data_IF_541626628248
#
_entry.id   IF_541626628248
#
_cell.length_a   1.000
_cell.length_b   1.000
_cell.length_c   1.000
_cell.angle_alpha   90.00
_cell.angle_beta   90.00
_cell.angle_gamma   90.00
#
_symmetry.space_group_name_H-M   'P 1'
#
loop_
_entity.id
_entity.type
_entity.pdbx_description
1 polymer ?
#
# COMPACT_ATOMS: atom_id res chain seq x y z
N UNK A 1 -68.43 -26.44 -36.80
CA UNK A 1 -67.99 -25.12 -35.78
C UNK A 1 -66.81 -26.29 -35.28
N UNK A 2 -65.28 -25.98 -35.43
CA UNK A 2 -64.49 -26.42 -34.58
C UNK A 2 -63.92 -25.72 -33.83
N UNK A 3 -63.78 -26.45 -32.54
CA UNK A 3 -63.57 -25.37 -31.15
C UNK A 3 -61.95 -25.59 -30.91
N UNK A 4 -61.89 -24.34 -30.65
CA UNK A 4 -60.21 -24.31 -30.13
C UNK A 4 -59.76 -25.46 -28.95
N UNK A 5 -58.72 -25.65 -28.91
CA UNK A 5 -57.58 -26.30 -27.98
C UNK A 5 -56.32 -25.45 -27.72
N UNK A 6 -56.30 -24.89 -26.24
CA UNK A 6 -54.94 -24.22 -25.83
C UNK A 6 -54.05 -24.76 -25.54
N UNK A 7 -53.07 -23.46 -26.24
CA UNK A 7 -51.75 -24.08 -25.58
C UNK A 7 -51.13 -23.00 -25.00
N UNK A 8 -51.24 -24.19 -24.09
CA UNK A 8 -50.51 -23.33 -22.15
C UNK A 8 -49.10 -23.33 -23.09
N UNK A 9 -48.90 -22.07 -22.99
CA UNK A 9 -47.45 -21.64 -22.66
C UNK A 9 -46.93 -21.51 -21.73
N UNK A 10 -46.37 -22.68 -20.85
CA UNK A 10 -46.06 -22.73 -19.37
C UNK A 10 -44.34 -21.66 -19.57
N UNK A 11 -44.25 -20.35 -19.47
CA UNK A 11 -43.51 -19.51 -19.21
C UNK A 11 -42.86 -20.14 -17.97
N UNK A 12 -42.01 -21.18 -17.69
CA UNK A 12 -40.97 -20.98 -16.46
C UNK A 12 -40.28 -19.94 -16.45
N UNK A 13 -40.36 -18.95 -15.34
CA UNK A 13 -39.29 -17.24 -15.09
C UNK A 13 -38.60 -18.14 -14.15
N UNK A 14 -37.01 -18.62 -15.27
CA UNK A 14 -35.79 -18.88 -14.46
C UNK A 14 -35.95 -17.31 -13.86
N UNK A 15 -36.08 -17.36 -12.65
CA UNK A 15 -35.71 -15.97 -11.65
C UNK A 15 -34.04 -16.44 -11.77
N UNK A 16 -33.43 -15.47 -12.48
CA UNK A 16 -31.96 -15.11 -12.62
C UNK A 16 -31.80 -14.61 -11.47
N UNK A 17 -31.38 -14.73 -10.22
CA UNK A 17 -30.67 -14.29 -8.99
C UNK A 17 -29.57 -14.04 -9.88
N UNK A 18 -29.30 -12.84 -10.72
CA UNK A 18 -28.34 -12.01 -10.46
C UNK A 18 -27.50 -11.94 -9.12
N UNK A 19 -26.66 -13.18 -8.86
CA UNK A 19 -25.49 -12.64 -7.68
C UNK A 19 -24.88 -11.61 -8.66
N UNK A 20 -25.06 -10.71 -7.44
CA UNK A 20 -24.28 -9.75 -7.63
C UNK A 20 -22.93 -9.72 -7.40
N UNK A 21 -21.97 -9.60 -8.68
CA UNK A 21 -20.51 -9.89 -8.20
C UNK A 21 -20.48 -8.55 -7.40
N UNK A 22 -20.14 -8.67 -6.33
CA UNK A 22 -19.80 -7.80 -5.27
C UNK A 22 -18.27 -7.20 -5.39
N UNK A 23 -18.08 -6.73 -6.61
CA UNK A 23 -17.07 -5.77 -7.04
C UNK A 23 -17.24 -5.30 -6.37
N UNK A 24 -15.41 -4.85 -5.37
CA UNK A 24 -15.14 -3.19 -4.99
C UNK A 24 -14.22 -2.34 -5.83
N UNK A 25 -14.48 -1.27 -5.60
CA UNK A 25 -13.37 -0.28 -6.45
C UNK A 25 -12.31 0.00 -5.52
N UNK A 26 -11.52 0.27 -5.94
CA UNK A 26 -10.54 0.32 -4.92
C UNK A 26 -9.31 1.91 -6.10
N UNK A 27 -9.68 2.68 -4.91
CA UNK A 27 -8.97 4.12 -5.43
C UNK A 27 -7.59 4.36 -4.95
N UNK A 28 -6.60 4.35 -5.76
CA UNK A 28 -5.08 4.48 -5.19
C UNK A 28 -4.64 6.18 -6.06
N UNK A 29 -3.99 6.53 -4.76
CA UNK A 29 -3.71 7.82 -5.37
C UNK A 29 -1.94 8.07 -4.41
N UNK A 30 -1.14 8.45 -5.69
CA UNK A 30 0.39 8.72 -5.16
C UNK A 30 0.54 10.23 -5.22
N UNK A 31 0.85 10.51 -4.35
CA UNK A 31 1.02 12.29 -3.74
C UNK A 31 2.46 12.62 -4.09
N UNK A 32 2.99 13.71 -4.56
CA UNK A 32 3.91 14.07 -3.95
C UNK A 32 3.67 15.74 -3.86
N UNK A 33 3.70 16.40 -2.57
CA UNK A 33 3.48 18.20 -2.80
C UNK A 33 1.97 18.29 -3.24
N UNK A 34 2.08 19.31 -4.53
CA UNK A 34 0.79 19.70 -5.05
C UNK A 34 0.28 18.16 -6.51
N UNK A 35 1.49 17.51 -6.49
CA UNK A 35 1.26 16.52 -7.84
C UNK A 35 0.69 15.32 -7.24
N UNK A 36 -0.37 14.63 -8.01
CA UNK A 36 -1.52 14.11 -7.63
C UNK A 36 -1.51 13.16 -8.77
N UNK A 37 -1.21 12.07 -8.85
CA UNK A 37 -1.61 10.58 -10.16
C UNK A 37 -2.56 9.52 -9.29
N UNK A 38 -3.53 9.48 -9.71
CA UNK A 38 -4.97 8.13 -9.72
C UNK A 38 -5.32 7.69 -10.14
N UNK A 39 -6.04 6.24 -9.86
CA UNK A 39 -6.70 5.38 -10.66
C UNK A 39 -7.57 4.81 -9.82
N UNK A 40 -8.79 4.08 -10.34
CA UNK A 40 -9.62 3.60 -9.89
C UNK A 40 -10.07 2.28 -10.49
N UNK A 41 -9.82 1.01 -9.97
CA UNK A 41 -9.63 -0.47 -10.66
C UNK A 41 -11.21 -1.08 -9.58
N UNK A 42 -11.99 -2.02 -10.77
CA UNK A 42 -12.23 -3.06 -9.50
C UNK A 42 -11.39 -4.04 -8.93
N UNK A 43 -11.40 -4.64 -7.90
CA UNK A 43 -10.86 -5.53 -6.84
C UNK A 43 -12.05 -6.29 -6.34
N UNK A 44 -12.18 -7.49 -7.26
CA UNK A 44 -12.77 -8.46 -6.78
C UNK A 44 -12.56 -8.97 -5.79
N UNK A 45 -13.50 -9.73 -4.54
CA UNK A 45 -12.52 -10.17 -3.65
C UNK A 45 -12.59 -11.82 -3.98
N UNK A 46 -10.83 -11.78 -3.51
CA UNK A 46 -10.01 -12.87 -3.25
C UNK A 46 -9.83 -13.42 -4.92
N UNK A 47 -9.35 -12.17 -5.88
CA UNK A 47 -8.49 -12.36 -7.11
C UNK A 47 -7.42 -11.06 -7.37
N UNK A 48 -6.92 -11.21 -8.15
CA UNK A 48 -6.18 -10.01 -8.42
C UNK A 48 -6.45 -9.44 -9.09
N UNK A 49 -6.30 -8.34 -9.08
CA UNK A 49 -6.26 -6.88 -10.08
C UNK A 49 -5.18 -5.93 -11.04
N UNK A 50 -5.04 -5.51 -11.30
CA UNK A 50 -3.52 -5.13 -12.21
C UNK A 50 -4.24 -3.75 -12.88
N UNK A 51 -3.17 -2.74 -13.06
CA UNK A 51 -2.97 -1.91 -14.06
C UNK A 51 -1.80 -1.46 -13.81
N UNK A 52 -1.65 -1.20 -15.73
CA UNK A 52 -0.28 -0.22 -16.27
C UNK A 52 -0.52 0.12 -16.85
N UNK A 53 -0.50 1.67 -16.95
CA UNK A 53 -0.58 2.75 -18.07
C UNK A 53 -0.60 4.59 -17.25
N UNK A 54 -1.53 5.31 -17.70
CA UNK A 54 -1.44 6.52 -17.36
C UNK A 54 -2.73 6.64 -16.28
N UNK A 55 -2.40 7.01 -15.28
CA UNK A 55 -3.20 7.42 -14.07
C UNK A 55 -3.86 8.47 -14.71
N UNK A 56 -4.98 9.23 -14.18
CA UNK A 56 -5.60 10.33 -14.21
C UNK A 56 -4.23 11.68 -12.95
N UNK A 57 -4.31 12.57 -13.61
CA UNK A 57 -3.58 13.18 -12.70
C UNK A 57 -4.17 14.68 -12.62
N UNK A 58 -3.16 15.37 -11.61
CA UNK A 58 -3.61 17.03 -11.34
C UNK A 58 -2.45 17.53 -10.64
N UNK A 59 -2.27 18.57 -10.94
CA UNK A 59 -0.95 19.19 -10.40
C UNK A 59 0.19 19.86 -11.69
N UNK A 60 1.01 20.23 -11.50
CA UNK A 60 1.90 20.94 -12.78
C UNK A 60 3.32 19.99 -12.70
N UNK A 61 3.03 18.33 -12.59
CA UNK A 61 4.19 17.63 -12.60
C UNK A 61 4.23 16.72 -13.80
N UNK A 62 5.06 16.28 -14.04
CA UNK A 62 5.39 15.44 -15.51
C UNK A 62 4.42 14.07 -15.58
N UNK A 63 3.70 13.74 -16.94
CA UNK A 63 3.23 12.47 -16.80
C UNK A 63 3.83 11.88 -16.65
N UNK A 64 3.53 10.54 -15.60
CA UNK A 64 3.96 8.91 -15.57
C UNK A 64 3.14 8.17 -15.86
N UNK A 65 3.56 6.82 -15.95
CA UNK A 65 3.16 5.60 -16.03
C UNK A 65 2.75 5.21 -14.56
N UNK A 66 1.54 4.51 -14.14
CA UNK A 66 1.35 3.51 -12.96
C UNK A 66 1.44 2.53 -13.06
N UNK A 67 1.60 1.53 -12.47
CA UNK A 67 1.72 -0.02 -12.38
C UNK A 67 1.09 -0.08 -10.66
N UNK A 68 0.23 -0.64 -10.80
CA UNK A 68 -0.59 -0.83 -9.34
C UNK A 68 -1.39 -2.51 -9.48
N UNK A 69 -0.68 -3.46 -8.61
CA UNK A 69 -1.38 -4.24 -8.69
C UNK A 69 -1.97 -4.79 -7.12
N UNK A 70 -3.05 -5.46 -7.20
CA UNK A 70 -3.95 -5.57 -6.06
C UNK A 70 -4.31 -6.46 -5.62
N UNK A 71 -4.71 -6.89 -4.54
CA UNK A 71 -5.52 -8.62 -4.00
C UNK A 71 -6.43 -8.36 -3.13
N UNK A 72 -7.66 -8.16 -3.24
CA UNK A 72 -8.51 -7.68 -1.76
C UNK A 72 -9.14 -9.29 -1.29
N UNK A 73 -8.78 -9.20 0.48
CA UNK A 73 -8.55 -10.36 0.55
C UNK A 73 -10.33 -10.57 1.43
N UNK A 74 -10.83 -11.86 1.60
CA UNK A 74 -12.78 -11.52 2.07
C UNK A 74 -12.97 -10.75 3.46
N UNK A 75 -13.85 -10.27 3.43
CA UNK A 75 -14.30 -9.46 4.35
C UNK A 75 -13.87 -9.77 5.97
N UNK A 76 -13.27 -9.02 6.97
CA UNK A 76 -13.20 -9.48 8.36
C UNK A 76 -13.59 -8.87 9.22
N UNK A 77 -14.17 -8.72 10.10
CA UNK A 77 -15.15 -8.03 11.13
C UNK A 77 -15.30 -6.94 10.53
N UNK A 78 -15.80 -6.46 8.97
CA UNK A 78 -16.50 -5.48 8.41
C UNK A 78 -15.41 -4.10 8.22
N UNK A 79 -14.04 -5.30 8.03
CA UNK A 79 -12.78 -4.40 7.50
C UNK A 79 -12.58 -4.97 5.94
N UNK A 80 -11.89 -5.25 5.19
CA UNK A 80 -10.97 -5.56 4.39
C UNK A 80 -9.76 -5.62 3.81
N UNK A 81 -8.70 -6.38 4.03
CA UNK A 81 -7.26 -6.76 3.78
C UNK A 81 -7.17 -6.45 2.43
N UNK A 82 -6.08 -5.68 1.93
CA UNK A 82 -5.85 -5.15 0.69
C UNK A 82 -4.32 -5.66 1.08
N UNK A 83 -3.49 -6.41 -0.60
CA UNK A 83 -2.40 -6.56 -0.84
C UNK A 83 -1.97 -5.97 -2.09
N UNK A 84 -1.07 -4.96 -1.97
CA UNK A 84 -0.90 -3.86 -2.74
C UNK A 84 0.60 -4.05 -3.25
N UNK A 85 1.05 -3.17 -4.37
CA UNK A 85 2.54 -3.27 -4.98
C UNK A 85 2.28 -2.01 -5.99
N UNK A 86 2.59 -0.73 -5.91
CA UNK A 86 2.76 0.36 -6.28
C UNK A 86 3.98 0.85 -7.37
N UNK A 87 4.18 1.19 -8.23
CA UNK A 87 5.20 1.66 -9.04
C UNK A 87 4.80 3.37 -9.28
N UNK A 88 5.38 4.30 -9.39
CA UNK A 88 4.89 5.28 -10.51
C UNK A 88 6.43 5.84 -11.16
N UNK A 89 6.28 5.23 -12.38
CA UNK A 89 7.54 5.62 -13.28
C UNK A 89 8.20 7.00 -13.66
N UNK A 90 9.59 6.78 -13.65
CA UNK A 90 10.35 8.21 -14.07
C UNK A 90 10.55 8.28 -15.38
N UNK A 91 11.33 9.31 -15.62
CA UNK A 91 11.39 9.25 -16.83
C UNK A 91 12.54 8.38 -17.23
N UNK A 92 13.14 7.10 -16.40
CA UNK A 92 13.96 6.35 -16.92
C UNK A 92 12.88 5.50 -16.07
N UNK A 93 12.51 4.30 -16.98
CA UNK A 93 11.80 2.90 -16.75
C UNK A 93 12.47 2.74 -15.62
N UNK A 94 13.85 2.23 -15.81
CA UNK A 94 14.93 1.81 -14.41
C UNK A 94 14.60 2.30 -13.59
N UNK A 95 14.15 3.50 -12.66
CA UNK A 95 14.34 4.34 -12.25
C UNK A 95 13.62 5.04 -11.45
N UNK A 96 12.63 4.32 -10.99
CA UNK A 96 11.09 4.83 -10.98
C UNK A 96 11.12 5.67 -9.74
N UNK A 97 10.75 6.78 -9.92
CA UNK A 97 11.22 7.87 -8.27
C UNK A 97 10.11 7.04 -6.89
N UNK A 98 9.14 6.14 -7.23
CA UNK A 98 8.52 5.87 -6.01
C UNK A 98 8.03 4.62 -6.24
N UNK A 99 8.45 3.66 -5.63
CA UNK A 99 7.69 1.62 -5.44
C UNK A 99 7.59 1.75 -4.14
N UNK A 100 6.46 1.41 -3.64
CA UNK A 100 6.15 0.36 -2.12
C UNK A 100 5.37 -0.92 -2.52
N UNK A 101 4.99 -1.66 -1.65
CA UNK A 101 4.43 -2.53 -1.49
C UNK A 101 4.28 -2.99 -0.15
N UNK A 102 3.04 -3.50 0.48
CA UNK A 102 2.59 -4.10 1.74
C UNK A 102 1.49 -4.53 1.81
N UNK A 103 0.90 -4.47 2.99
CA UNK A 103 -0.78 -4.75 3.31
C UNK A 103 -1.55 -3.71 4.64
N UNK A 104 -2.62 -3.47 4.03
CA UNK A 104 -3.37 -2.59 4.79
C UNK A 104 -4.60 -3.23 4.45
N UNK A 105 -5.63 -2.62 6.29
CA UNK A 105 -6.71 -2.44 6.08
C UNK A 105 -7.36 -1.70 5.42
N UNK A 106 -8.45 -1.51 4.97
CA UNK A 106 -9.46 -0.95 4.25
C UNK A 106 -10.75 -1.10 5.11
N UNK A 107 -11.83 0.32 5.04
CA UNK A 107 -13.29 0.31 5.41
C UNK A 107 -13.90 1.48 4.14
N UNK A 108 -14.74 0.54 3.73
CA UNK A 108 -15.25 1.54 2.80
C UNK A 108 -15.60 3.03 2.95
N UNK A 109 -15.07 4.01 1.73
CA UNK A 109 -15.55 5.58 2.12
C UNK A 109 -14.19 5.85 3.25
N UNK A 110 -13.39 5.46 3.72
CA UNK A 110 -12.29 5.97 4.18
C UNK A 110 -10.66 5.61 3.82
N UNK A 111 -10.02 6.57 3.66
CA UNK A 111 -8.60 6.67 2.60
C UNK A 111 -7.81 6.33 3.83
N UNK A 112 -6.59 5.64 3.86
CA UNK A 112 -5.42 5.32 4.15
C UNK A 112 -4.41 5.76 3.55
N UNK A 113 -3.19 6.00 4.71
CA UNK A 113 -2.23 6.06 4.15
C UNK A 113 -1.31 4.87 4.29
N UNK A 114 -1.51 4.20 3.13
CA UNK A 114 -0.55 3.15 3.18
C UNK A 114 1.10 3.02 2.98
N UNK A 115 1.15 3.70 2.42
CA UNK A 115 3.10 4.18 2.41
C UNK A 115 3.63 5.62 2.32
N UNK A 116 4.49 6.11 2.96
CA UNK A 116 5.17 7.05 2.39
C UNK A 116 6.72 6.97 2.42
N UNK A 117 7.61 8.02 1.06
CA UNK A 117 8.53 7.72 1.67
C UNK A 117 8.94 9.00 0.47
N UNK A 118 10.02 9.58 1.31
CA UNK A 118 10.97 10.80 0.01
C UNK A 118 10.10 11.49 -0.62
N UNK A 119 9.09 12.15 0.78
CA UNK A 119 7.93 13.18 -0.15
C UNK A 119 6.52 12.30 -0.57
N UNK A 120 7.14 11.00 -1.45
CA UNK A 120 6.06 10.57 -2.25
C UNK A 120 4.77 10.32 -0.80
N UNK A 121 3.63 10.08 -1.13
CA UNK A 121 2.40 9.24 -0.42
C UNK A 121 1.50 8.35 -1.26
N UNK A 122 1.63 7.32 -0.76
CA UNK A 122 0.27 6.15 -1.45
C UNK A 122 -0.62 6.02 -0.46
N UNK A 123 -1.81 6.62 -0.91
CA UNK A 123 -3.07 6.75 -0.29
C UNK A 123 -4.05 5.87 -1.16
N UNK A 124 -4.88 4.90 -0.67
CA UNK A 124 -5.61 3.88 -0.89
C UNK A 124 -7.40 3.84 -0.78
N UNK A 125 -7.91 3.70 -1.05
CA UNK A 125 -9.43 4.28 -0.33
C UNK A 125 -10.49 2.78 -1.12
N UNK A 126 -10.77 2.09 -0.28
CA UNK A 126 -12.16 1.66 -0.94
C UNK A 126 -13.31 1.99 -1.00
N UNK A 127 -14.20 1.77 -2.14
CA UNK A 127 -15.12 2.78 -2.94
C UNK A 127 -16.21 2.53 -1.83
N UNK A 128 -17.21 3.23 -1.58
CA UNK A 128 -18.46 2.79 -1.04
C UNK A 128 -18.37 3.27 0.06
N UNK A 129 -19.71 3.00 0.93
CA UNK A 129 -19.99 3.33 2.43
C UNK A 129 -19.95 1.98 3.46
N UNK A 130 -19.33 2.09 4.35
CA UNK A 130 -19.41 1.11 5.23
C UNK A 130 -20.74 0.78 5.89
N UNK A 131 -20.96 -0.07 6.18
CA UNK A 131 -22.13 -0.71 7.41
C UNK A 131 -21.96 -1.09 8.68
N UNK A 132 -22.10 -0.46 8.95
CA UNK A 132 -21.75 -0.17 10.82
C UNK A 132 -20.56 0.24 11.49
N UNK A 133 -20.25 -0.58 12.77
CA UNK A 133 -19.26 0.24 13.42
C UNK A 133 -17.83 -1.24 13.26
N UNK A 134 -16.93 -1.17 12.23
CA UNK A 134 -15.85 -2.36 12.22
C UNK A 134 -15.49 -2.45 13.75
N UNK A 135 -15.59 -3.87 13.67
CA UNK A 135 -14.83 -4.88 15.25
C UNK A 135 -13.34 -4.91 14.55
N UNK A 136 -12.48 -5.42 15.41
CA UNK A 136 -11.39 -5.88 15.01
C UNK A 136 -10.32 -5.27 15.32
N UNK A 137 -8.88 -5.28 15.15
CA UNK A 137 -7.64 -4.70 15.67
C UNK A 137 -7.44 -3.58 14.61
N UNK A 138 -7.21 -2.34 14.77
CA UNK A 138 -7.26 -1.28 13.61
C UNK A 138 -5.54 -1.32 13.89
N UNK A 139 -4.99 -1.74 12.31
CA UNK A 139 -3.52 -1.38 12.12
C UNK A 139 -2.99 -0.52 12.62
N UNK A 140 -1.27 -0.36 13.10
CA UNK A 140 -1.02 0.44 13.37
C UNK A 140 -0.21 1.76 12.33
N UNK A 141 0.41 2.36 12.83
CA UNK A 141 1.54 3.11 11.40
C UNK A 141 3.32 2.97 12.41
N UNK A 142 3.73 2.61 11.07
CA UNK A 142 5.41 2.59 11.61
C UNK A 142 5.77 4.18 10.79
N UNK A 143 6.40 4.53 11.74
CA UNK A 143 8.00 5.41 10.79
C UNK A 143 9.11 5.29 10.96
N UNK A 144 9.64 5.51 10.22
CA UNK A 144 10.95 5.07 9.77
C UNK A 144 12.06 5.94 9.81
N UNK A 145 13.14 5.85 9.77
CA UNK A 145 13.85 7.20 9.08
C UNK A 145 15.49 6.27 8.77
N UNK A 146 16.40 6.61 7.99
CA UNK A 146 17.68 6.14 7.70
C UNK A 146 18.30 7.79 7.79
N UNK A 147 19.41 7.80 8.93
CA UNK A 147 19.87 9.26 9.43
C UNK A 147 20.89 9.35 9.29
N UNK A 148 21.75 9.81 7.89
CA UNK A 148 23.23 9.71 7.55
C UNK A 148 23.65 11.37 7.58
N UNK A 149 24.78 11.57 9.23
CA UNK A 149 25.20 13.17 9.20
C UNK A 149 23.67 14.03 9.60
N UNK A 150 23.42 14.73 8.01
CA UNK A 150 22.59 16.19 8.18
C UNK A 150 21.02 15.77 7.62
N UNK A 151 21.29 14.45 6.74
CA UNK A 151 20.45 14.33 5.56
C UNK A 151 19.86 12.64 6.37
N UNK A 152 18.45 13.18 6.00
CA UNK A 152 17.02 11.99 6.73
C UNK A 152 16.29 11.24 5.43
N UNK A 153 16.48 10.13 5.59
CA UNK A 153 15.57 9.34 4.91
C UNK A 153 14.15 8.46 5.16
N UNK A 154 13.14 9.68 5.48
CA UNK A 154 11.55 8.81 6.26
C UNK A 154 11.18 8.39 5.30
N UNK A 155 10.48 6.94 6.21
CA UNK A 155 9.64 6.30 5.33
C UNK A 155 8.32 6.16 6.62
N UNK A 156 7.20 5.74 6.22
CA UNK A 156 5.96 5.55 6.86
C UNK A 156 4.41 4.60 5.92
N UNK A 157 4.40 3.65 7.05
CA UNK A 157 3.11 2.63 6.46
C UNK A 157 2.88 2.38 7.72
N UNK A 158 0.87 2.46 6.83
CA UNK A 158 0.22 1.34 7.41
C UNK A 158 0.47 0.06 7.75
N UNK A 159 0.41 -0.89 8.91
CA UNK A 159 1.08 -2.00 9.15
C UNK A 159 -0.21 -2.93 9.96
N UNK A 160 0.28 -3.67 9.75
CA UNK A 160 -0.44 -5.13 10.09
C UNK A 160 0.98 -6.34 10.52
N UNK A 161 0.92 -6.59 11.58
CA UNK A 161 1.42 -7.62 12.49
C UNK A 161 1.55 -8.84 11.41
N UNK A 162 2.74 -9.49 11.12
CA UNK A 162 3.60 -10.46 10.17
C UNK A 162 3.63 -10.40 8.75
N UNK A 163 3.00 -8.85 8.95
CA UNK A 163 2.92 -8.90 7.22
C UNK A 163 4.70 -7.91 6.79
N UNK A 164 4.91 -8.54 4.96
CA UNK A 164 5.78 -7.48 5.27
C UNK A 164 5.75 -5.85 4.42
N UNK A 165 6.36 -5.44 4.13
CA UNK A 165 6.63 -3.85 3.51
C UNK A 165 7.93 -3.32 3.05
N UNK A 166 7.67 -2.88 1.90
CA UNK A 166 8.93 -1.99 1.16
C UNK A 166 8.61 -0.88 0.57
N UNK A 167 9.53 0.36 0.75
CA UNK A 167 9.75 1.14 -0.33
C UNK A 167 11.17 1.44 -0.82
N UNK A 168 11.32 1.82 -2.18
CA UNK A 168 12.09 2.00 -2.84
C UNK A 168 12.11 3.76 -3.18
N UNK A 169 13.05 4.66 -3.47
CA UNK A 169 13.26 5.55 -4.16
C UNK A 169 14.17 5.59 -5.11
N UNK A 170 14.04 6.64 -6.50
CA UNK A 170 15.53 6.97 -6.84
C UNK A 170 15.12 8.28 -6.76
N UNK A 171 16.13 9.33 -6.48
CA UNK A 171 16.48 10.92 -6.62
C UNK A 171 17.82 11.10 -7.00
N UNK A 172 18.16 12.39 -7.38
CA UNK A 172 18.90 12.96 -8.27
C UNK A 172 18.56 12.84 -9.64
N UNK A 173 19.07 13.96 -10.79
CA UNK A 173 19.53 13.46 -11.62
C UNK A 173 21.02 12.97 -12.68
N UNK A 174 21.25 12.47 -13.70
CA UNK A 174 22.11 11.62 -14.39
C UNK A 174 22.61 10.37 -14.09
N UNK A 175 23.72 10.16 -13.86
CA UNK A 175 23.91 8.68 -14.29
C UNK A 175 24.02 7.82 -12.72
N UNK A 176 24.86 8.63 -12.01
CA UNK A 176 24.48 8.01 -10.41
C UNK A 176 23.54 8.65 -9.48
N UNK A 177 22.51 7.74 -9.83
CA UNK A 177 21.18 8.43 -8.94
C UNK A 177 21.37 8.11 -7.80
N UNK A 178 20.54 8.33 -6.55
CA UNK A 178 20.39 8.12 -5.12
C UNK A 178 18.97 7.16 -5.12
N UNK A 179 20.17 5.91 -4.81
CA UNK A 179 18.61 4.64 -4.27
C UNK A 179 18.58 3.89 -2.44
N UNK A 180 17.71 4.99 -2.16
CA UNK A 180 17.12 4.41 -0.93
C UNK A 180 16.18 3.25 -0.99
N UNK A 181 16.31 2.22 -0.22
CA UNK A 181 15.08 1.10 -0.08
C UNK A 181 15.08 0.90 1.56
N UNK A 182 13.87 0.98 1.76
CA UNK A 182 14.00 -0.11 3.12
C UNK A 182 12.89 -0.82 3.17
N UNK A 183 12.61 -2.35 3.92
CA UNK A 183 12.32 -3.39 3.97
C UNK A 183 12.25 -4.13 5.25
N UNK A 184 10.67 -3.77 6.30
CA UNK A 184 10.38 -4.08 6.97
C UNK A 184 9.13 -5.20 7.36
N UNK A 185 9.60 -5.86 8.45
CA UNK A 185 8.90 -7.22 8.93
C UNK A 185 8.06 -6.91 10.53
N UNK A 186 7.23 -6.35 10.82
CA UNK A 186 6.36 -6.05 11.93
C UNK A 186 6.05 -7.65 12.59
N UNK A 187 6.97 -7.94 13.70
CA UNK A 187 5.92 -9.51 14.06
C UNK A 187 5.16 -9.09 15.07
N UNK A 188 4.10 -10.65 15.76
CA UNK A 188 3.34 -10.52 16.32
C UNK A 188 3.98 -9.65 17.45
N UNK A 189 2.75 -9.49 18.23
CA UNK A 189 2.76 -8.67 19.79
C UNK A 189 3.20 -10.05 20.55
N UNK A 190 4.63 -9.33 21.69
CA UNK A 190 4.17 -10.38 23.07
C UNK A 190 3.29 -10.13 23.80
N UNK A 191 3.08 -10.49 24.60
CA UNK A 191 1.74 -10.44 25.64
C UNK A 191 1.90 -8.79 26.75
N UNK A 192 3.47 -8.75 26.76
CA UNK A 192 3.44 -7.02 27.18
C UNK A 192 3.02 -6.02 25.72
N UNK A 193 2.68 -6.16 24.90
CA UNK A 193 2.44 -5.30 23.78
C UNK A 193 3.50 -4.93 22.68
N UNK A 194 4.80 -5.26 23.62
CA UNK A 194 6.18 -4.93 22.75
C UNK A 194 6.06 -6.00 21.40
N UNK A 195 6.82 -5.73 20.05
CA UNK A 195 6.89 -6.69 19.23
C UNK A 195 8.49 -6.16 18.39
N UNK A 196 8.68 -7.43 17.76
CA UNK A 196 9.99 -7.07 17.11
C UNK A 196 9.80 -6.45 15.70
N UNK A 197 10.53 -5.77 15.23
CA UNK A 197 10.63 -5.14 14.09
C UNK A 197 11.75 -5.55 13.49
N UNK A 198 11.34 -6.34 12.53
CA UNK A 198 12.86 -6.55 11.33
C UNK A 198 12.94 -5.87 10.13
N UNK A 199 13.95 -5.59 9.80
CA UNK A 199 14.06 -4.49 9.24
C UNK A 199 15.80 -5.05 8.21
N UNK A 200 15.57 -4.16 6.83
CA UNK A 200 16.80 -4.26 6.10
C UNK A 200 16.52 -2.66 5.16
N UNK A 201 17.72 -2.17 5.65
CA UNK A 201 17.91 -0.61 4.49
C UNK A 201 19.15 -0.64 4.06
N UNK A 202 18.92 0.13 2.68
CA UNK A 202 20.37 0.22 1.88
C UNK A 202 20.30 1.82 1.24
N UNK A 203 20.84 2.36 1.04
CA UNK A 203 21.07 3.54 0.87
C UNK A 203 22.47 3.72 -0.32
N UNK A 204 22.50 3.69 -1.43
CA UNK A 204 23.16 4.21 -2.66
C UNK A 204 23.02 5.30 -3.07
N UNK A 205 24.45 5.46 -4.17
CA UNK A 205 24.30 6.71 -4.83
C UNK A 205 25.56 5.72 -6.16
N UNK A 206 25.27 6.12 -7.58
CA UNK A 206 25.35 5.02 -8.35
C UNK A 206 25.47 3.50 -7.66
N UNK A 207 26.87 2.91 -7.76
CA UNK A 207 27.24 1.86 -7.46
C UNK A 207 27.72 1.82 -6.06
N UNK A 208 28.08 2.74 -5.49
CA UNK A 208 28.62 3.18 -4.10
C UNK A 208 27.46 2.39 -3.25
N UNK A 209 27.64 2.07 -2.25
CA UNK A 209 26.92 1.98 -0.53
C UNK A 209 27.15 2.77 0.21
N UNK A 210 26.28 3.97 0.43
CA UNK A 210 26.77 5.07 1.30
C UNK A 210 26.30 4.25 2.77
N UNK A 211 25.02 3.79 2.80
CA UNK A 211 24.68 2.75 4.33
C UNK A 211 24.02 2.02 3.83
N UNK A 212 24.23 0.77 4.72
CA UNK A 212 23.79 -0.79 4.88
C UNK A 212 23.03 -1.29 6.47
N UNK A 213 22.14 -1.45 6.10
CA UNK A 213 21.99 -1.98 7.67
C UNK A 213 20.57 -3.12 7.75
N UNK A 214 21.07 -4.26 8.35
CA UNK A 214 19.56 -5.20 8.99
C UNK A 214 19.88 -5.65 10.33
N UNK A 215 18.72 -5.90 10.50
CA UNK A 215 18.83 -6.44 12.10
C UNK A 215 17.15 -6.65 12.52
N UNK A 216 16.87 -6.39 13.59
CA UNK A 216 15.52 -6.34 14.90
C UNK A 216 15.78 -5.08 15.52
N UNK A 217 14.32 -4.64 15.90
CA UNK A 217 14.17 -3.53 16.74
C UNK A 217 12.78 -3.84 17.49
N UNK A 218 13.30 -4.25 19.03
CA UNK A 218 11.54 -4.13 19.93
C UNK A 218 11.15 -3.03 20.18
N UNK A 219 9.75 -2.82 19.40
CA UNK A 219 9.12 -1.82 19.65
C UNK A 219 7.55 -1.60 20.52
N UNK A 220 7.16 -0.64 21.28
CA UNK A 220 5.90 -0.92 21.79
C UNK A 220 5.37 0.26 20.76
N UNK A 221 3.67 -0.37 20.67
CA UNK A 221 2.75 1.12 20.15
C UNK A 221 2.47 2.44 21.07
N UNK A 222 2.85 3.36 20.82
CA UNK A 222 2.76 4.17 21.35
C UNK A 222 3.92 4.91 22.12
N UNK A 223 5.05 3.58 21.80
CA UNK A 223 6.60 3.59 22.76
C UNK A 223 7.01 4.85 22.18
N UNK A 224 8.49 4.67 22.35
CA UNK A 224 9.63 5.75 22.22
C UNK A 224 10.22 5.31 20.86
N UNK A 225 10.87 6.04 19.94
CA UNK A 225 11.54 5.71 18.80
C UNK A 225 13.01 4.77 19.67
N UNK A 226 13.20 3.42 18.44
CA UNK A 226 14.36 2.77 18.44
C UNK A 226 15.29 2.89 17.49
N UNK A 227 17.04 2.88 17.51
CA UNK A 227 17.87 2.97 16.18
C UNK A 227 18.49 1.78 16.76
N UNK A 228 19.59 1.33 15.54
CA UNK A 228 20.28 0.82 15.08
C UNK A 228 21.75 1.34 14.27
N UNK A 229 22.55 1.21 13.93
CA UNK A 229 23.14 1.44 13.22
C UNK A 229 23.31 0.89 11.88
N UNK A 230 23.58 1.75 10.94
CA UNK A 230 23.63 1.17 9.57
C UNK A 230 24.68 2.01 9.06
N UNK A 231 26.10 1.37 8.68
CA UNK A 231 27.01 2.02 8.36
C UNK A 231 27.31 3.41 9.24
N UNK A 232 27.94 4.50 8.95
CA UNK A 232 27.92 5.96 9.54
C UNK A 232 26.69 6.33 9.59
N UNK A 233 25.38 5.82 8.98
CA UNK A 233 24.24 6.10 9.25
C UNK A 233 23.44 5.51 10.97
N UNK A 234 22.37 5.77 11.01
CA UNK A 234 21.35 5.55 11.75
C UNK A 234 19.94 5.32 11.51
N UNK A 235 19.90 4.24 11.44
CA UNK A 235 18.08 3.56 11.18
C UNK A 235 17.65 4.04 12.25
N UNK A 236 16.76 4.07 12.56
CA UNK A 236 15.05 4.73 13.19
C UNK A 236 14.17 4.30 13.22
N UNK A 237 13.38 3.58 14.10
CA UNK A 237 11.39 3.07 13.54
C UNK A 237 11.09 3.58 14.93
N UNK A 238 9.90 3.76 14.73
CA UNK A 238 8.31 3.92 15.65
C UNK A 238 7.32 3.34 15.69
N UNK A 239 6.48 2.71 16.34
CA UNK A 239 5.25 2.38 16.14
C UNK A 239 4.25 3.17 16.65
N UNK A 240 3.55 3.92 15.92
CA UNK A 240 1.98 4.57 15.99
C UNK A 240 0.91 3.89 17.02
N UNK A 241 0.03 4.36 17.52
CA UNK A 241 -1.36 3.36 18.02
C UNK A 241 -2.22 3.87 16.44
#
# INVERSE_FOLDING_TARGET
MKILYSLMLLCLALGAGAARAEGWTVKARVVNGKETYWHAQASPVGKQASFAGRPQMRGGGPARELILHTYLHAPEDGLLRLDYQVELAGAQKARPPFQAQGKVLLRPGKPVLAAAAGGWKFIVELQGTAEGKARGRAGGTLETSLKCGRVSYPATFSYLPDEQYSAVLYSGSGDEPRRFMVGLLPNGSALDGTFLLQYTVLLKEGRETLAEGQGELPLVPGGGRRAAPAGDCVFSARALR
#
